data_IF_611664481529
#
_entry.id   IF_611664481529
#
_cell.length_a   1.000
_cell.length_b   1.000
_cell.length_c   1.000
_cell.angle_alpha   90.00
_cell.angle_beta   90.00
_cell.angle_gamma   90.00
#
_symmetry.space_group_name_H-M   'P 1'
#
loop_
_entity.id
_entity.type
_entity.pdbx_description
1 polymer ?
#
# COMPACT_ATOMS: atom_id res chain seq x y z
N UNK A 1 41.31 1.38 -44.43
CA UNK A 1 40.81 1.55 -43.55
C UNK A 1 41.13 0.57 -42.44
N UNK A 2 41.35 1.20 -41.10
CA UNK A 2 41.83 -0.41 -39.83
C UNK A 2 40.09 -0.52 -39.70
N UNK A 3 40.06 -1.68 -39.59
CA UNK A 3 39.05 -2.48 -38.42
C UNK A 3 37.54 -1.49 -37.94
N UNK A 4 38.73 -0.54 -36.71
CA UNK A 4 38.34 -0.04 -35.98
C UNK A 4 37.25 0.94 -36.34
N UNK A 5 37.98 1.76 -37.41
CA UNK A 5 37.41 3.33 -38.01
C UNK A 5 35.99 2.39 -38.71
N UNK A 6 36.37 1.46 -39.44
CA UNK A 6 35.25 1.04 -40.19
C UNK A 6 33.57 0.41 -39.39
N UNK A 7 34.34 -0.07 -38.33
CA UNK A 7 33.10 -0.44 -37.10
C UNK A 7 32.60 0.91 -36.45
N UNK A 8 33.61 1.82 -35.68
CA UNK A 8 32.79 2.79 -35.73
C UNK A 8 31.52 4.08 -36.88
N UNK A 9 32.13 3.99 -37.64
CA UNK A 9 31.44 4.33 -39.20
C UNK A 9 30.57 3.97 -39.37
N UNK A 10 30.36 2.34 -39.35
CA UNK A 10 29.13 1.66 -39.66
C UNK A 10 28.25 1.61 -37.93
N UNK A 11 28.66 1.73 -37.01
CA UNK A 11 27.86 2.14 -35.71
C UNK A 11 27.28 3.62 -35.51
N UNK A 12 28.14 4.63 -36.46
CA UNK A 12 27.42 6.02 -36.56
C UNK A 12 26.38 5.81 -37.34
N UNK A 13 26.63 5.09 -38.84
CA UNK A 13 25.54 4.98 -39.87
C UNK A 13 24.10 4.21 -40.15
N UNK A 14 24.26 3.19 -39.11
CA UNK A 14 23.66 1.93 -38.61
C UNK A 14 23.58 1.65 -37.12
N UNK A 15 23.17 2.68 -35.92
CA UNK A 15 23.32 2.41 -34.66
C UNK A 15 22.19 1.97 -33.91
N UNK A 16 20.57 1.55 -34.84
CA UNK A 16 19.66 0.42 -34.76
C UNK A 16 20.17 -0.97 -34.55
N UNK A 17 20.60 -0.84 -36.18
CA UNK A 17 21.65 -2.94 -36.22
C UNK A 17 22.82 -3.21 -35.59
N UNK A 18 23.28 -1.91 -35.37
CA UNK A 18 24.21 -1.84 -34.18
C UNK A 18 24.24 -2.06 -32.36
N UNK A 19 23.17 -1.61 -32.30
CA UNK A 19 22.21 -1.80 -30.91
C UNK A 19 21.75 -3.33 -30.61
N UNK A 20 20.90 -3.77 -31.98
CA UNK A 20 19.99 -4.91 -31.72
C UNK A 20 20.90 -5.85 -32.15
N UNK A 21 21.96 -5.98 -32.95
CA UNK A 21 22.94 -6.99 -33.15
C UNK A 21 23.63 -7.52 -31.72
N UNK A 22 24.05 -6.57 -31.02
CA UNK A 22 25.34 -6.44 -29.89
C UNK A 22 24.99 -6.34 -28.81
N UNK A 23 23.80 -5.50 -28.58
CA UNK A 23 22.57 -5.49 -26.97
C UNK A 23 21.46 -5.83 -26.84
N UNK A 24 21.34 -6.62 -27.81
CA UNK A 24 19.91 -7.47 -28.19
C UNK A 24 18.32 -6.04 -28.66
N UNK A 25 17.30 -6.47 -28.58
CA UNK A 25 16.11 -6.30 -28.40
C UNK A 25 15.53 -5.06 -27.40
N UNK A 26 16.20 -5.84 -26.25
CA UNK A 26 16.06 -4.89 -24.59
C UNK A 26 16.57 -3.31 -25.09
N UNK A 27 18.03 -3.08 -25.44
CA UNK A 27 18.80 -2.45 -25.65
C UNK A 27 18.29 -1.17 -26.87
N UNK A 28 17.72 -1.94 -28.10
CA UNK A 28 17.03 -1.60 -29.24
C UNK A 28 15.88 -0.06 -28.68
N UNK A 29 14.61 -0.99 -27.64
CA UNK A 29 13.72 0.00 -27.48
C UNK A 29 14.29 0.81 -26.50
N UNK A 30 15.31 0.86 -25.40
CA UNK A 30 15.52 1.63 -24.83
C UNK A 30 16.62 2.49 -24.95
N UNK A 31 17.42 2.58 -26.11
CA UNK A 31 18.26 3.28 -26.88
C UNK A 31 18.44 4.30 -28.21
N UNK A 32 17.33 3.40 -29.00
CA UNK A 32 17.00 3.74 -30.25
C UNK A 32 15.84 4.21 -31.06
N UNK A 33 14.80 3.24 -30.45
CA UNK A 33 13.58 3.47 -30.73
C UNK A 33 12.87 4.98 -30.15
N UNK A 34 12.39 5.94 -31.04
CA UNK A 34 11.63 6.80 -30.26
C UNK A 34 10.57 6.32 -29.23
N UNK A 35 10.42 6.91 -27.94
CA UNK A 35 9.62 7.08 -27.18
C UNK A 35 7.98 7.63 -27.20
N UNK A 36 7.37 7.15 -26.82
CA UNK A 36 5.79 7.96 -27.44
C UNK A 36 5.86 9.29 -26.67
N UNK A 37 5.50 10.24 -27.05
CA UNK A 37 5.71 11.49 -26.01
C UNK A 37 4.02 11.24 -25.93
N UNK A 38 3.79 11.47 -23.78
CA UNK A 38 2.44 11.29 -23.65
C UNK A 38 1.89 12.74 -23.22
N UNK A 39 0.72 13.19 -24.04
CA UNK A 39 -0.06 14.63 -23.58
C UNK A 39 -1.00 14.50 -22.48
N UNK A 40 -0.59 15.25 -21.48
CA UNK A 40 -1.27 14.93 -20.00
C UNK A 40 -2.09 16.21 -20.28
N UNK A 41 -2.08 17.36 -21.14
CA UNK A 41 -3.15 18.10 -21.12
C UNK A 41 -4.54 18.03 -20.75
N UNK A 42 -5.17 16.97 -21.27
CA UNK A 42 -5.95 16.51 -21.28
C UNK A 42 -7.02 15.90 -20.27
N UNK A 43 -6.15 15.09 -19.30
CA UNK A 43 -6.01 14.78 -17.94
C UNK A 43 -6.55 15.77 -17.22
N UNK A 44 -7.22 15.78 -15.83
CA UNK A 44 -7.73 16.54 -14.80
C UNK A 44 -7.08 15.88 -13.47
N UNK A 45 -6.82 16.54 -12.51
CA UNK A 45 -6.23 15.93 -11.50
C UNK A 45 -7.42 14.96 -10.85
N UNK A 46 -6.75 13.90 -10.56
CA UNK A 46 -7.17 12.42 -9.95
C UNK A 46 -7.75 12.27 -11.04
N UNK A 47 -7.68 11.91 -12.42
CA UNK A 47 -8.33 11.26 -13.28
C UNK A 47 -7.25 10.12 -13.28
N UNK A 48 -5.90 10.04 -13.26
CA UNK A 48 -5.30 8.77 -13.49
C UNK A 48 -4.05 8.98 -12.46
N UNK A 49 -4.23 8.18 -11.38
CA UNK A 49 -2.66 7.97 -10.21
C UNK A 49 -1.77 6.97 -10.44
N UNK A 50 -0.56 7.67 -10.55
CA UNK A 50 0.08 6.19 -10.68
C UNK A 50 1.01 5.51 -9.54
N UNK A 51 0.62 4.51 -9.14
CA UNK A 51 1.27 4.18 -8.04
C UNK A 51 2.20 3.16 -8.56
N UNK A 52 3.43 2.99 -7.68
CA UNK A 52 4.36 2.17 -7.09
C UNK A 52 5.26 2.34 -5.61
N UNK A 53 5.89 0.84 -5.37
CA UNK A 53 6.66 1.00 -4.38
C UNK A 53 8.10 1.27 -4.71
N UNK A 54 8.47 2.03 -3.80
CA UNK A 54 9.97 2.07 -3.53
C UNK A 54 10.64 1.51 -2.06
N UNK A 55 12.04 0.99 -1.86
CA UNK A 55 12.41 0.22 -0.84
C UNK A 55 13.39 1.59 -0.42
N UNK A 56 13.10 2.17 0.88
CA UNK A 56 13.47 3.46 1.09
C UNK A 56 14.95 3.18 1.50
N UNK A 57 15.87 3.82 1.49
CA UNK A 57 17.66 3.73 0.92
C UNK A 57 17.90 4.60 2.54
N UNK A 58 17.27 4.03 4.11
CA UNK A 58 17.63 4.41 5.41
C UNK A 58 17.20 3.58 6.19
N UNK A 59 17.49 3.42 7.47
CA UNK A 59 17.09 2.01 8.34
C UNK A 59 15.63 3.17 9.40
N UNK A 60 14.98 2.25 9.69
CA UNK A 60 14.07 2.77 10.38
C UNK A 60 13.98 1.83 11.90
N UNK A 61 13.70 2.26 12.81
CA UNK A 61 13.18 1.26 14.17
C UNK A 61 12.40 0.26 13.73
N UNK A 62 12.61 -1.26 14.00
CA UNK A 62 11.41 -2.29 13.81
C UNK A 62 10.46 -2.35 14.88
N UNK A 63 9.11 -1.40 14.88
CA UNK A 63 8.60 -1.57 15.87
C UNK A 63 8.21 -2.91 16.81
N UNK A 64 8.24 -4.06 15.89
CA UNK A 64 8.53 -5.13 17.06
C UNK A 64 9.31 -6.17 17.33
N UNK A 65 10.58 -5.45 16.69
CA UNK A 65 11.92 -6.24 17.09
C UNK A 65 12.53 -5.62 17.78
N UNK A 66 12.51 -4.22 17.47
CA UNK A 66 13.71 -3.34 17.83
C UNK A 66 14.93 -3.00 16.97
N UNK A 67 15.20 -3.79 16.03
CA UNK A 67 16.08 -4.15 15.35
C UNK A 67 15.98 -2.55 13.89
N UNK A 68 17.14 -2.54 13.36
CA UNK A 68 17.02 -1.80 12.46
C UNK A 68 16.57 -2.43 10.82
N UNK A 69 15.59 -2.00 10.28
CA UNK A 69 15.15 -2.76 8.79
C UNK A 69 14.98 -1.05 8.10
N UNK A 70 15.30 -1.47 6.40
CA UNK A 70 15.06 -0.82 5.78
C UNK A 70 13.29 -1.13 5.69
N UNK A 71 12.51 0.05 5.39
CA UNK A 71 11.11 0.29 5.24
C UNK A 71 10.77 0.38 3.86
N UNK A 72 10.00 -0.09 3.04
CA UNK A 72 9.43 0.42 2.18
C UNK A 72 8.14 1.25 1.78
N UNK A 73 8.01 2.74 1.47
CA UNK A 73 7.45 3.58 0.88
C UNK A 73 6.18 2.78 -0.27
N UNK A 74 5.26 2.87 -0.27
CA UNK A 74 4.66 2.66 -1.20
C UNK A 74 3.40 3.92 -1.42
N UNK A 75 3.67 4.87 -2.90
CA UNK A 75 3.20 6.12 -3.24
C UNK A 75 2.07 5.93 -4.42
N UNK A 76 0.99 7.10 -4.09
CA UNK A 76 0.92 7.24 -5.53
C UNK A 76 0.56 8.90 -5.86
N UNK A 77 0.98 8.92 -7.10
CA UNK A 77 1.14 10.34 -7.94
C UNK A 77 0.31 10.11 -8.86
N UNK A 78 -0.33 11.74 -8.55
CA UNK A 78 -1.58 12.76 -9.59
C UNK A 78 -0.70 12.66 -10.97
N UNK A 79 -1.01 11.52 -12.11
CA UNK A 79 -0.38 12.19 -13.13
C UNK A 79 -0.46 13.92 -13.62
N UNK A 80 -1.61 14.39 -13.67
CA UNK A 80 -1.44 15.80 -13.84
C UNK A 80 -0.51 16.77 -13.39
N UNK A 81 -0.72 16.69 -12.10
CA UNK A 81 -0.10 17.65 -11.37
C UNK A 81 1.36 17.13 -11.22
N UNK A 82 2.02 15.86 -11.23
CA UNK A 82 3.37 15.54 -10.64
C UNK A 82 3.00 15.19 -9.04
N UNK A 83 2.32 15.41 -8.42
CA UNK A 83 2.19 15.67 -6.71
C UNK A 83 2.03 14.53 -6.13
N UNK A 84 2.89 13.93 -5.56
CA UNK A 84 2.21 13.38 -4.25
C UNK A 84 0.71 13.43 -3.77
N UNK A 85 -0.36 12.09 -3.79
CA UNK A 85 -1.11 12.32 -3.28
C UNK A 85 -1.78 11.57 -2.62
N UNK A 86 -1.20 10.47 -1.88
CA UNK A 86 -0.92 9.53 -0.75
C UNK A 86 -0.01 8.47 -0.81
N UNK A 87 0.36 8.05 0.44
CA UNK A 87 1.26 7.00 0.61
C UNK A 87 1.40 6.30 1.78
N UNK A 88 2.21 5.18 2.25
CA UNK A 88 2.05 4.50 3.42
C UNK A 88 3.40 3.54 3.43
N UNK A 89 3.76 3.80 4.29
CA UNK A 89 5.48 3.23 4.83
C UNK A 89 5.34 2.07 5.87
N UNK A 90 5.37 0.59 5.17
CA UNK A 90 5.61 -0.48 5.82
C UNK A 90 7.13 -1.07 5.97
N UNK A 91 6.87 -2.33 6.76
CA UNK A 91 8.42 -2.84 6.55
C UNK A 91 8.44 -4.09 5.06
N UNK A 92 7.44 -3.85 4.76
CA UNK A 92 7.50 -5.05 3.53
C UNK A 92 5.94 -4.18 2.81
N UNK A 93 6.34 -4.43 1.22
CA UNK A 93 5.21 -4.35 0.39
C UNK A 93 4.47 -5.35 0.28
N UNK A 94 3.32 -4.96 0.40
CA UNK A 94 2.05 -5.95 0.76
C UNK A 94 0.69 -5.39 0.50
N UNK A 95 -0.36 -5.65 -0.01
CA UNK A 95 -1.79 -5.49 -0.40
C UNK A 95 -2.24 -4.74 0.62
N UNK A 96 -2.17 -4.75 2.04
CA UNK A 96 -2.03 -3.80 2.89
C UNK A 96 -1.89 -2.25 2.56
N UNK A 97 0.07 -2.69 2.74
CA UNK A 97 0.07 -1.10 2.35
C UNK A 97 0.05 -0.35 1.10
N UNK A 98 -0.74 -1.12 -0.13
CA UNK A 98 -1.35 -0.43 -1.29
C UNK A 98 -2.40 -0.08 -0.97
N UNK A 99 -3.00 -0.38 -0.41
CA UNK A 99 -4.70 -0.67 0.00
C UNK A 99 -4.69 0.87 0.72
N UNK A 100 -3.60 0.55 1.69
CA UNK A 100 -3.47 2.42 2.99
C UNK A 100 -3.51 3.15 2.23
N UNK A 101 -2.20 3.06 1.07
CA UNK A 101 -1.66 4.43 0.13
C UNK A 101 -2.37 4.67 -1.10
N UNK A 102 -3.61 4.05 -1.62
CA UNK A 102 -4.58 4.55 -2.14
C UNK A 102 -6.04 5.04 -1.45
N UNK A 103 -5.94 4.21 -0.11
CA UNK A 103 -7.52 5.39 1.00
C UNK A 103 -6.65 6.47 0.92
N UNK A 104 -5.69 6.80 1.46
CA UNK A 104 -5.04 8.01 1.69
C UNK A 104 -4.83 8.83 0.58
N UNK A 105 -4.85 8.22 -0.82
CA UNK A 105 -4.71 8.91 -1.94
C UNK A 105 -5.98 9.73 -2.47
N UNK A 106 -7.30 8.85 -1.80
CA UNK A 106 -8.71 9.38 -2.48
C UNK A 106 -9.12 10.02 -1.35
N UNK A 107 -8.64 10.57 0.17
CA UNK A 107 -8.86 11.43 1.30
C UNK A 107 -8.65 12.57 0.54
N UNK A 108 -6.90 12.37 0.21
CA UNK A 108 -6.37 13.77 0.20
C UNK A 108 -7.09 14.25 -1.37
N UNK A 109 -7.13 13.85 -2.35
CA UNK A 109 -7.73 13.88 -3.93
C UNK A 109 -8.98 14.41 -3.61
N UNK A 110 -10.63 14.08 -2.08
CA UNK A 110 -11.47 13.86 -2.35
C UNK A 110 -11.97 13.97 -2.66
N UNK A 111 -11.59 13.04 -3.95
CA UNK A 111 -12.47 11.90 -4.96
C UNK A 111 -11.65 10.99 -5.45
N UNK A 112 -12.75 9.74 -5.57
CA UNK A 112 -12.31 8.37 -6.21
C UNK A 112 -11.42 9.05 -8.08
N UNK A 113 -10.30 8.31 -8.19
CA UNK A 113 -9.64 8.65 -8.99
C UNK A 113 -10.45 7.57 -9.98
N UNK A 114 -10.30 7.84 -11.27
CA UNK A 114 -11.11 7.22 -12.41
C UNK A 114 -10.22 6.12 -12.99
N UNK A 115 -8.85 6.48 -12.96
CA UNK A 115 -8.01 5.30 -13.17
C UNK A 115 -6.85 5.22 -12.66
N UNK A 116 -5.91 4.24 -12.17
CA UNK A 116 -4.58 3.24 -11.29
C UNK A 116 -3.93 3.15 -12.28
N UNK A 117 -2.82 3.62 -12.82
CA UNK A 117 -1.70 3.12 -13.24
C UNK A 117 -0.72 2.45 -12.44
N UNK A 118 -0.58 1.49 -12.71
CA UNK A 118 0.13 0.85 -11.86
C UNK A 118 1.30 -0.20 -12.33
N UNK A 119 2.26 -1.37 -11.53
CA UNK A 119 2.97 -1.66 -12.32
C UNK A 119 2.41 -3.19 -12.09
N UNK A 120 2.96 -4.65 -12.67
CA UNK A 120 2.69 -6.09 -13.01
C UNK A 120 3.45 -6.74 -11.44
N UNK A 121 3.60 -5.63 -10.84
CA UNK A 121 3.92 -6.69 -9.40
C UNK A 121 3.38 -7.26 -8.67
N UNK A 122 3.92 -8.66 -8.31
CA UNK A 122 2.08 -9.21 -7.40
C UNK A 122 1.68 -8.80 -6.11
N UNK A 123 2.28 -8.18 -5.78
CA UNK A 123 1.79 -7.45 -4.52
C UNK A 123 0.14 -6.76 -5.11
N UNK A 124 0.53 -5.68 -6.18
CA UNK A 124 -0.32 -4.10 -6.98
C UNK A 124 -1.75 -5.38 -7.76
N UNK A 125 -0.87 -7.49 -8.11
CA UNK A 125 -2.27 -7.92 -8.91
C UNK A 125 -3.01 -8.57 -7.82
N UNK A 126 -2.34 -8.77 -6.34
CA UNK A 126 -3.25 -9.23 -5.24
C UNK A 126 -4.45 -9.27 -6.08
N UNK A 127 -5.70 -10.76 -5.71
CA UNK A 127 -6.90 -10.90 -5.94
C UNK A 127 -7.94 -10.07 -5.15
N UNK A 128 -7.16 -9.09 -4.35
CA UNK A 128 -8.31 -7.80 -3.23
C UNK A 128 -8.32 -6.95 -4.61
N UNK A 129 -7.38 -6.79 -5.11
CA UNK A 129 -7.57 -6.08 -6.22
C UNK A 129 -8.41 -5.54 -7.10
N UNK A 130 -8.48 -6.80 -8.09
CA UNK A 130 -8.50 -6.88 -9.79
C UNK A 130 -9.34 -8.79 -9.54
N UNK A 131 -10.18 -9.38 -8.75
CA UNK A 131 -10.29 -10.19 -8.72
C UNK A 131 -12.14 -10.03 -9.05
N UNK A 132 -12.97 -10.40 -10.37
CA UNK A 132 -14.01 -9.98 -10.59
C UNK A 132 -14.92 -11.45 -10.06
N UNK A 133 -15.38 -10.59 -8.74
CA UNK A 133 -16.40 -11.48 -8.01
C UNK A 133 -16.16 -10.87 -6.50
N UNK A 134 -15.67 -11.29 -5.62
CA UNK A 134 -16.06 -11.07 -4.19
C UNK A 134 -15.30 -10.27 -3.35
N UNK A 135 -13.98 -9.93 -4.05
CA UNK A 135 -13.02 -9.27 -3.47
C UNK A 135 -12.61 -8.23 -4.65
N UNK A 136 -13.16 -7.79 -5.65
CA UNK A 136 -12.24 -7.07 -6.52
C UNK A 136 -12.45 -4.98 -6.58
N UNK A 137 -11.78 -4.41 -5.75
CA UNK A 137 -11.75 -3.48 -4.96
C UNK A 137 -11.85 -2.24 -5.90
N UNK A 138 -10.83 -2.11 -7.06
CA UNK A 138 -11.52 -1.47 -8.18
C UNK A 138 -12.68 -1.62 -8.71
N UNK A 139 -13.20 -2.37 -8.78
CA UNK A 139 -14.64 -2.39 -9.24
C UNK A 139 -15.65 -1.91 -8.46
N UNK A 140 -14.99 -1.94 -6.67
CA UNK A 140 -16.17 -1.52 -6.06
C UNK A 140 -15.79 -0.11 -5.63
N UNK A 141 -14.58 0.25 -6.18
CA UNK A 141 -15.01 1.77 -6.45
C UNK A 141 -14.74 2.55 -7.61
N UNK A 142 -15.04 1.85 -8.03
CA UNK A 142 -15.35 1.97 -9.96
C UNK A 142 -13.94 2.95 -10.68
N UNK A 143 -13.04 2.36 -10.31
CA UNK A 143 -11.58 2.40 -10.77
C UNK A 143 -11.45 1.92 -11.97
N UNK A 144 -10.81 2.04 -13.22
CA UNK A 144 -10.10 1.21 -13.92
C UNK A 144 -8.57 0.93 -13.77
N UNK A 145 -8.12 -0.34 -13.67
CA UNK A 145 -6.48 -0.85 -13.58
C UNK A 145 -5.84 -0.68 -14.81
N UNK A 146 -4.82 0.12 -14.96
CA UNK A 146 -4.16 0.11 -16.01
C UNK A 146 -2.55 -0.50 -15.71
N UNK A 147 -2.24 -1.80 -16.28
CA UNK A 147 -1.02 -2.63 -16.20
C UNK A 147 -0.04 -2.06 -17.04
N UNK A 148 0.93 -1.66 -16.27
CA UNK A 148 2.30 -1.17 -17.55
C UNK A 148 2.49 -2.26 -18.48
N UNK A 149 2.99 -2.19 -19.28
CA UNK A 149 3.34 -3.39 -20.72
C UNK A 149 4.99 -3.56 -19.65
N UNK A 150 5.03 -4.91 -19.68
CA UNK A 150 6.62 -5.29 -19.68
C UNK A 150 7.54 -5.09 -20.08
N UNK A 151 8.56 -4.29 -19.69
CA UNK A 151 9.68 -3.58 -20.15
C UNK A 151 9.38 -1.96 -20.96
N UNK A 152 8.53 -1.46 -20.22
CA UNK A 152 8.66 -0.21 -20.78
C UNK A 152 8.36 0.60 -19.45
N UNK A 153 9.46 0.54 -18.72
CA UNK A 153 10.22 1.07 -17.36
C UNK A 153 10.25 2.36 -17.48
N UNK A 154 10.53 3.23 -18.46
CA UNK A 154 10.93 4.13 -19.02
C UNK A 154 9.50 5.61 -18.98
N UNK A 155 8.55 5.21 -18.92
CA UNK A 155 7.25 5.60 -19.06
C UNK A 155 6.36 6.11 -17.81
N UNK A 156 6.73 5.39 -16.29
CA UNK A 156 6.42 5.93 -15.13
C UNK A 156 6.82 7.29 -15.11
N UNK A 157 6.00 8.29 -14.34
CA UNK A 157 6.60 9.65 -13.92
C UNK A 157 6.87 9.51 -12.62
N UNK A 158 6.40 8.61 -11.58
CA UNK A 158 6.32 7.97 -10.35
C UNK A 158 7.73 7.73 -9.33
N UNK A 159 8.98 7.00 -11.04
CA UNK A 159 10.38 7.27 -10.95
C UNK A 159 11.26 7.79 -10.62
N UNK A 160 11.13 9.17 -11.35
CA UNK A 160 11.42 10.38 -11.25
C UNK A 160 11.52 11.29 -10.13
N UNK A 161 9.90 11.31 -9.61
CA UNK A 161 9.66 11.64 -7.97
C UNK A 161 10.03 10.69 -6.70
N UNK A 162 10.53 9.03 -7.22
CA UNK A 162 11.04 8.69 -6.42
C UNK A 162 12.65 9.05 -5.92
N UNK A 163 13.12 9.34 -7.38
CA UNK A 163 14.41 9.69 -7.36
C UNK A 163 14.80 11.25 -6.69
N UNK A 164 13.97 11.93 -7.16
CA UNK A 164 13.90 13.28 -6.34
C UNK A 164 13.69 13.43 -4.80
N UNK A 165 13.04 12.60 -4.57
CA UNK A 165 12.57 11.87 -2.80
C UNK A 165 13.91 11.31 -2.24
N UNK A 166 14.78 10.32 -2.75
CA UNK A 166 15.80 10.33 -2.77
C UNK A 166 17.07 11.37 -2.66
N UNK A 167 17.17 12.19 -3.28
CA UNK A 167 18.10 12.79 -3.54
C UNK A 167 17.83 13.76 -2.54
N UNK A 168 17.15 14.35 -2.15
CA UNK A 168 16.30 15.82 -1.32
C UNK A 168 15.96 15.67 -0.43
N UNK A 169 15.52 14.16 0.30
CA UNK A 169 14.80 13.55 1.44
C UNK A 169 15.52 12.60 1.97
N UNK A 170 15.68 11.33 1.21
CA UNK A 170 16.47 10.15 2.22
C UNK A 170 17.95 10.96 2.41
N UNK A 171 18.59 11.14 1.41
CA UNK A 171 20.10 11.84 1.95
C UNK A 171 20.09 12.61 3.28
N UNK A 172 19.40 13.11 3.61
CA UNK A 172 19.34 14.22 5.18
C UNK A 172 19.07 13.01 6.01
N UNK A 173 18.43 12.51 5.81
CA UNK A 173 18.33 11.35 6.83
C UNK A 173 19.57 10.77 7.98
N UNK A 174 20.09 10.53 9.04
CA UNK A 174 21.06 10.30 9.82
C UNK A 174 20.87 8.93 9.35
N UNK A 175 20.16 7.81 9.48
CA UNK A 175 20.09 6.37 8.96
C UNK A 175 20.42 6.22 7.30
N UNK A 176 20.55 6.89 6.44
CA UNK A 176 21.08 6.98 5.61
C UNK A 176 21.91 6.17 4.82
N UNK A 177 21.89 4.62 4.09
CA UNK A 177 22.52 3.93 3.54
C UNK A 177 23.34 4.17 2.15
N UNK A 178 22.61 4.88 1.41
CA UNK A 178 22.70 4.93 0.02
C UNK A 178 21.85 3.55 -0.92
N UNK A 179 21.78 3.80 -1.91
CA UNK A 179 20.93 2.66 -2.82
C UNK A 179 22.09 1.35 -3.18
N UNK A 180 23.60 2.37 -3.86
CA UNK A 180 24.02 1.50 -4.09
C UNK A 180 25.28 1.30 -3.30
N UNK A 181 26.87 0.30 -3.74
CA UNK A 181 28.14 0.49 -3.30
C UNK A 181 28.76 1.83 -3.75
N UNK A 182 28.34 2.34 -4.59
CA UNK A 182 28.35 3.38 -5.58
C UNK A 182 28.13 4.56 -4.28
N UNK A 183 27.11 4.80 -4.38
CA UNK A 183 26.60 5.65 -4.00
C UNK A 183 26.49 5.86 -2.00
N UNK A 184 26.80 4.75 -1.38
CA UNK A 184 26.90 4.44 -0.19
C UNK A 184 28.14 5.85 0.22
N UNK A 185 27.34 6.57 1.52
CA UNK A 185 28.07 7.31 1.96
C UNK A 185 29.81 7.29 2.53
N UNK A 186 30.77 7.89 2.30
CA UNK A 186 32.07 7.91 2.55
C UNK A 186 32.12 7.55 4.07
N UNK A 187 31.87 7.84 5.04
CA UNK A 187 31.70 7.34 6.14
C UNK A 187 31.15 6.17 6.35
N UNK A 188 30.38 5.42 5.65
CA UNK A 188 30.02 4.55 5.66
C UNK A 188 31.13 3.28 5.24
N UNK A 189 31.41 3.90 3.99
CA UNK A 189 33.13 2.89 3.25
C UNK A 189 34.23 2.67 4.50
N UNK A 190 34.21 3.32 5.42
CA UNK A 190 35.69 2.95 6.17
C UNK A 190 35.34 2.75 7.27
N UNK A 191 34.27 3.14 8.04
CA UNK A 191 33.79 2.20 9.64
C UNK A 191 32.91 1.77 9.86
N UNK A 192 32.26 0.42 9.45
CA UNK A 192 30.83 -0.24 9.39
C UNK A 192 31.01 -0.27 10.98
N UNK A 193 31.60 -0.84 11.60
CA UNK A 193 31.23 -1.58 13.08
C UNK A 193 31.08 -0.01 13.80
N UNK A 194 31.75 0.92 13.92
CA UNK A 194 31.29 2.59 14.48
C UNK A 194 29.41 3.10 14.19
N UNK A 195 29.52 2.77 12.59
CA UNK A 195 28.42 3.27 12.09
C UNK A 195 27.07 2.33 12.91
N UNK A 196 27.61 0.89 12.73
CA UNK A 196 26.55 0.18 13.46
C UNK A 196 26.01 0.83 14.90
N UNK A 197 27.24 1.13 15.69
CA UNK A 197 26.75 1.45 17.28
C UNK A 197 25.88 3.19 16.87
N UNK A 198 26.68 3.73 16.24
CA UNK A 198 25.99 5.19 15.86
C UNK A 198 24.47 5.08 15.86
N UNK A 199 24.08 4.14 14.41
CA UNK A 199 22.93 3.77 14.14
C UNK A 199 21.88 3.20 15.24
N UNK A 200 22.57 2.70 15.92
CA UNK A 200 21.47 2.06 17.19
C UNK A 200 20.96 2.96 18.07
N UNK A 201 21.93 4.04 18.02
CA UNK A 201 21.21 5.28 18.89
C UNK A 201 20.32 6.45 18.38
N UNK A 202 20.34 6.10 17.34
CA UNK A 202 19.74 7.38 16.32
C UNK A 202 19.38 6.84 15.04
N UNK A 203 18.53 5.55 14.93
CA UNK A 203 17.48 5.03 14.17
C UNK A 203 16.14 5.98 14.66
N UNK A 204 15.74 6.52 13.69
CA UNK A 204 14.29 7.26 13.54
C UNK A 204 13.10 5.93 13.32
N UNK A 205 12.40 5.98 14.58
CA UNK A 205 10.55 5.10 14.43
C UNK A 205 9.97 5.71 13.11
N UNK A 206 9.41 4.69 12.36
CA UNK A 206 8.38 4.94 11.63
C UNK A 206 7.41 6.07 11.11
N UNK A 207 6.93 6.59 12.66
CA UNK A 207 5.85 7.53 13.51
C UNK A 207 6.67 9.40 12.63
N UNK A 208 8.04 8.90 13.65
CA UNK A 208 9.07 9.66 13.06
C UNK A 208 9.33 10.47 11.57
N UNK A 209 9.39 9.10 11.36
CA UNK A 209 9.77 8.83 9.51
C UNK A 209 8.34 9.78 8.81
N UNK A 210 6.99 9.21 8.94
CA UNK A 210 5.97 9.52 8.32
C UNK A 210 5.67 11.23 9.02
N UNK A 211 5.96 11.80 9.90
CA UNK A 211 6.02 13.73 9.94
C UNK A 211 6.87 13.88 9.53
N UNK A 212 8.09 13.41 9.52
CA UNK A 212 9.18 14.13 8.52
C UNK A 212 9.20 14.65 6.86
N UNK A 213 8.46 13.02 6.64
CA UNK A 213 8.17 12.89 4.96
C UNK A 213 6.89 14.22 4.66
N UNK A 214 5.67 13.86 5.51
CA UNK A 214 4.87 14.67 5.47
C UNK A 214 4.95 16.27 5.46
N UNK A 215 5.78 16.81 6.40
CA UNK A 215 6.69 18.09 6.06
C UNK A 215 7.42 18.70 4.62
N UNK A 216 8.45 17.43 4.66
CA UNK A 216 9.08 17.67 3.45
C UNK A 216 8.32 17.81 1.97
N UNK A 217 6.90 16.86 2.12
CA UNK A 217 6.09 16.67 1.09
C UNK A 217 4.98 18.23 0.63
N UNK A 218 4.90 18.70 1.76
CA UNK A 218 4.08 19.99 1.85
C UNK A 218 5.02 20.97 1.21
N UNK A 219 6.51 21.14 1.85
CA UNK A 219 7.57 21.93 1.14
C UNK A 219 7.82 21.72 -0.51
N UNK A 220 8.10 20.45 -0.54
CA UNK A 220 8.08 20.01 -2.35
C UNK A 220 6.82 20.45 -3.03
N UNK A 221 5.55 19.61 -2.94
CA UNK A 221 4.38 20.29 -3.39
C UNK A 221 4.30 22.00 -3.50
N UNK A 222 4.53 23.06 -2.54
CA UNK A 222 4.66 24.43 -2.74
C UNK A 222 5.57 24.95 -3.50
N UNK A 223 7.26 24.40 -3.30
CA UNK A 223 8.26 24.83 -4.26
C UNK A 223 8.70 24.33 -5.36
N UNK A 224 8.36 23.21 -6.13
CA UNK A 224 8.26 22.57 -7.23
C UNK A 224 7.66 23.17 -7.96
N UNK A 225 7.51 23.25 -9.40
CA UNK A 225 7.18 23.32 -10.19
C UNK A 225 6.57 22.45 -10.89
N UNK A 226 4.73 22.78 -11.54
CA UNK A 226 4.36 21.77 -11.83
C UNK A 226 4.86 21.28 -13.41
N UNK A 227 5.49 20.17 -13.83
CA UNK A 227 6.00 19.32 -15.35
C UNK A 227 4.87 19.68 -16.37
N UNK A 228 3.55 19.74 -16.03
CA UNK A 228 2.87 19.98 -17.27
C UNK A 228 1.99 21.26 -16.93
N UNK A 229 1.91 22.18 -16.09
CA UNK A 229 1.40 23.36 -16.20
C UNK A 229 2.56 24.81 -16.14
N UNK A 230 2.98 25.45 -17.00
CA UNK A 230 4.18 26.74 -17.29
C UNK A 230 3.32 27.62 -15.88
N UNK A 231 4.15 27.95 -14.84
CA UNK A 231 3.89 28.72 -14.00
C UNK A 231 3.08 28.58 -12.82
N UNK A 232 2.85 27.24 -12.49
CA UNK A 232 2.44 26.93 -11.51
C UNK A 232 3.22 26.19 -10.58
N UNK A 233 3.05 25.96 -9.22
CA UNK A 233 3.37 24.56 -8.74
C UNK A 233 2.53 23.36 -8.56
N UNK A 234 3.22 22.24 -8.06
CA UNK A 234 2.68 21.21 -8.11
C UNK A 234 0.92 21.53 -7.11
N UNK A 235 1.42 22.16 -5.11
CA UNK A 235 0.29 21.97 -5.05
C UNK A 235 -1.21 23.30 -5.35
N UNK A 236 -0.40 24.07 -5.90
CA UNK A 236 -1.33 25.15 -6.97
C UNK A 236 -2.41 23.82 -7.64
N UNK A 237 -1.91 22.76 -8.54
CA UNK A 237 -2.21 22.04 -9.72
C UNK A 237 -3.24 21.23 -8.74
N UNK A 238 -2.89 20.61 -7.88
CA UNK A 238 -3.18 19.72 -7.07
C UNK A 238 -4.49 20.45 -6.06
N UNK A 239 -4.09 21.54 -5.75
CA UNK A 239 -5.25 22.31 -4.85
C UNK A 239 -6.91 22.61 -6.04
N UNK A 240 -5.98 23.19 -7.13
CA UNK A 240 -7.41 23.45 -7.92
C UNK A 240 -8.08 22.51 -8.69
N UNK A 241 -7.58 21.40 -8.41
CA UNK A 241 -8.52 20.26 -9.03
C UNK A 241 -8.85 19.21 -8.07
N UNK A 242 -8.99 19.14 -6.98
CA UNK A 242 -9.31 18.18 -5.56
C UNK A 242 -10.92 18.18 -6.14
N UNK A 243 -11.59 17.57 -5.19
CA UNK A 243 -13.18 17.10 -5.08
C UNK A 243 -13.76 17.85 -3.34
N UNK A 244 -14.41 17.78 -3.50
CA UNK A 244 -15.70 18.00 -2.32
C UNK A 244 -15.32 17.52 -1.29
N UNK A 245 -14.82 16.26 -0.78
CA UNK A 245 -14.12 15.28 -0.52
C UNK A 245 -14.96 14.14 -0.56
N UNK A 246 -14.89 12.96 0.49
CA UNK A 246 -15.45 11.54 0.33
C UNK A 246 -15.73 11.00 1.86
N UNK A 247 -16.91 11.15 1.71
CA UNK A 247 -17.19 10.18 2.89
C UNK A 247 -16.43 9.05 3.40
N UNK A 248 -15.99 9.01 4.98
CA UNK A 248 -14.94 7.99 5.07
C UNK A 248 -15.23 6.59 5.02
N UNK A 249 -16.31 6.08 6.14
CA UNK A 249 -17.58 5.49 6.30
C UNK A 249 -17.79 4.95 5.31
N UNK A 250 -17.88 5.55 3.77
CA UNK A 250 -18.15 4.56 2.95
C UNK A 250 -17.19 4.15 2.14
N UNK A 251 -16.48 4.98 2.05
CA UNK A 251 -15.26 4.47 1.73
C UNK A 251 -14.40 3.11 2.22
N UNK A 252 -14.44 3.44 3.58
CA UNK A 252 -13.92 1.76 4.28
C UNK A 252 -14.85 0.71 3.83
N UNK A 253 -16.56 0.79 3.81
CA UNK A 253 -17.06 -0.22 3.77
C UNK A 253 -16.81 -0.59 1.93
N UNK A 254 -16.55 0.19 1.01
CA UNK A 254 -15.97 0.01 -0.07
C UNK A 254 -15.00 -0.79 -0.02
N UNK A 255 -13.93 -0.75 0.83
CA UNK A 255 -12.73 -1.27 0.74
C UNK A 255 -12.46 -2.19 1.09
N UNK A 256 -13.13 -2.80 1.98
CA UNK A 256 -13.30 -4.12 2.68
C UNK A 256 -13.32 -4.80 1.59
N UNK A 257 -12.20 -6.19 2.34
CA UNK A 257 -12.11 -7.75 1.84
C UNK A 257 -13.22 -8.26 1.70
N UNK A 258 -13.03 -9.31 1.58
CA UNK A 258 -14.28 -10.35 1.08
C UNK A 258 -13.81 -11.71 1.50
N UNK A 259 -14.22 -12.48 1.85
CA UNK A 259 -14.13 -13.92 1.96
C UNK A 259 -14.94 -14.72 2.27
N UNK A 260 -15.34 -16.02 1.42
CA UNK A 260 -16.17 -17.13 2.07
C UNK A 260 -15.37 -18.05 3.46
N UNK A 261 -16.43 -18.39 4.12
CA UNK A 261 -16.04 -18.81 5.35
C UNK A 261 -17.33 -19.82 5.96
N UNK A 262 -16.87 -20.94 6.63
CA UNK A 262 -17.92 -21.98 6.74
C UNK A 262 -17.89 -20.81 9.21
N UNK A 263 -19.31 -21.26 8.77
CA UNK A 263 -19.50 -21.34 10.66
C UNK A 263 -19.26 -22.03 11.20
N UNK A 264 -18.37 -21.99 12.21
CA UNK A 264 -18.08 -22.86 13.37
C UNK A 264 -18.50 -23.17 14.53
N UNK A 265 -18.58 -23.74 15.48
CA UNK A 265 -18.92 -24.26 16.97
C UNK A 265 -18.67 -22.73 17.60
N UNK A 266 -17.71 -22.03 17.37
CA UNK A 266 -17.25 -21.09 18.24
C UNK A 266 -17.50 -19.89 17.44
N UNK A 267 -18.27 -19.68 16.11
CA UNK A 267 -18.52 -18.72 15.23
C UNK A 267 -17.15 -18.91 14.30
N UNK A 268 -16.82 -17.85 13.34
CA UNK A 268 -15.97 -18.22 12.24
C UNK A 268 -14.37 -17.95 12.77
N UNK A 269 -13.68 -18.50 12.07
CA UNK A 269 -12.26 -18.66 12.33
C UNK A 269 -11.62 -17.96 11.46
N UNK A 270 -11.19 -17.27 11.38
CA UNK A 270 -10.37 -15.87 10.67
C UNK A 270 -8.73 -15.49 11.09
N UNK A 271 -8.13 -15.54 10.38
CA UNK A 271 -6.99 -15.02 10.62
C UNK A 271 -5.65 -15.17 11.77
N UNK A 272 -6.34 -16.59 12.19
CA UNK A 272 -5.57 -16.95 13.44
C UNK A 272 -6.46 -16.67 14.96
N UNK A 273 -7.68 -15.90 14.52
CA UNK A 273 -8.83 -15.50 15.62
C UNK A 273 -10.27 -15.86 15.07
N UNK A 274 -10.97 -15.95 16.59
CA UNK A 274 -12.06 -15.88 16.71
C UNK A 274 -13.38 -15.21 16.51
N UNK A 275 -14.38 -14.91 15.66
CA UNK A 275 -15.60 -14.26 15.67
C UNK A 275 -17.05 -14.62 15.88
N UNK A 276 -17.13 -13.88 16.67
CA UNK A 276 -18.62 -14.55 17.39
C UNK A 276 -19.56 -13.26 17.42
N UNK A 277 -21.08 -13.36 17.03
CA UNK A 277 -21.82 -12.61 17.64
C UNK A 277 -23.36 -13.68 17.68
N UNK A 278 -24.07 -13.27 18.54
CA UNK A 278 -25.21 -14.24 18.90
C UNK A 278 -26.13 -14.96 18.01
N UNK A 279 -26.10 -14.12 16.50
CA UNK A 279 -26.93 -14.22 15.56
C UNK A 279 -26.65 -15.27 14.76
N UNK A 280 -24.87 -15.67 15.00
CA UNK A 280 -24.11 -17.06 14.53
C UNK A 280 -24.78 -18.28 15.35
N UNK A 281 -24.84 -18.20 16.45
CA UNK A 281 -25.81 -19.58 16.80
C UNK A 281 -26.50 -20.41 16.26
N UNK A 282 -26.21 -21.58 16.25
CA UNK A 282 -26.95 -22.85 15.84
C UNK A 282 -26.85 -22.63 13.79
N UNK A 283 -25.76 -21.61 13.69
CA UNK A 283 -26.13 -21.45 11.86
C UNK A 283 -24.45 -22.69 11.49
N UNK A 284 -24.75 -23.39 10.58
CA UNK A 284 -23.88 -24.23 10.14
C UNK A 284 -23.39 -23.97 9.00
N UNK A 285 -23.96 -22.71 8.01
CA UNK A 285 -23.60 -22.55 6.22
C UNK A 285 -22.44 -21.61 5.91
N UNK A 286 -22.12 -21.82 4.84
CA UNK A 286 -21.12 -20.88 4.50
C UNK A 286 -21.88 -19.92 4.03
N UNK A 287 -20.96 -18.43 4.82
CA UNK A 287 -21.25 -17.18 4.83
C UNK A 287 -20.01 -16.20 4.17
N UNK A 288 -20.38 -15.48 3.96
CA UNK A 288 -19.57 -14.40 2.94
C UNK A 288 -18.94 -13.49 4.17
N UNK A 289 -17.96 -13.10 4.67
CA UNK A 289 -17.53 -12.45 5.36
C UNK A 289 -16.99 -10.52 4.94
N UNK A 290 -17.23 -9.80 5.39
CA UNK A 290 -16.42 -8.33 4.76
C UNK A 290 -15.48 -8.42 5.99
N UNK A 291 -14.35 -7.82 5.90
CA UNK A 291 -13.35 -7.42 6.95
C UNK A 291 -12.34 -6.04 6.78
N UNK A 292 -12.09 -5.41 6.80
CA UNK A 292 -11.21 -4.48 6.75
C UNK A 292 -10.13 -4.55 7.09
N UNK A 293 -9.18 -4.66 6.29
CA UNK A 293 -7.29 -4.49 6.31
C UNK A 293 -6.46 -3.85 7.53
N UNK A 294 -7.50 -2.53 7.87
CA UNK A 294 -6.85 -2.07 8.90
C UNK A 294 -7.47 -1.87 10.08
N UNK A 295 -8.31 -2.78 10.36
CA UNK A 295 -9.20 -3.02 11.46
C UNK A 295 -9.47 -4.23 11.63
N UNK A 296 -9.14 -5.62 12.21
CA UNK A 296 -9.60 -6.93 12.13
C UNK A 296 -10.40 -7.20 13.86
N UNK A 297 -10.98 -6.12 14.91
CA UNK A 297 -11.42 -5.99 16.00
C UNK A 297 -12.78 -6.81 15.85
N UNK A 298 -13.63 -6.81 14.28
CA UNK A 298 -14.65 -6.92 14.04
C UNK A 298 -15.13 -7.68 12.35
N UNK A 299 -15.94 -7.90 12.00
CA UNK A 299 -15.99 -8.54 10.65
C UNK A 299 -17.24 -8.67 10.21
N UNK A 300 -17.95 -8.14 9.16
CA UNK A 300 -19.00 -8.20 8.79
C UNK A 300 -19.71 -9.40 8.40
N UNK A 301 -20.82 -10.14 8.84
CA UNK A 301 -21.24 -11.46 8.13
C UNK A 301 -22.23 -11.31 7.03
N UNK A 302 -22.25 -11.87 5.79
CA UNK A 302 -23.87 -11.84 5.37
C UNK A 302 -24.17 -13.26 4.53
N UNK A 303 -25.28 -13.75 4.41
CA UNK A 303 -25.42 -14.79 3.55
C UNK A 303 -24.85 -14.72 2.58
N UNK A 304 -24.67 -15.63 1.47
CA UNK A 304 -24.40 -15.99 0.44
C UNK A 304 -25.46 -14.86 -0.81
N UNK A 305 -26.25 -15.09 -0.21
CA UNK A 305 -27.36 -14.16 -0.89
C UNK A 305 -26.72 -12.34 -1.20
N UNK A 306 -25.99 -12.17 -0.33
CA UNK A 306 -25.78 -10.60 0.22
C UNK A 306 -26.43 -10.04 1.04
N UNK A 307 -27.57 -10.92 1.86
CA UNK A 307 -28.13 -10.19 3.07
C UNK A 307 -27.48 -10.48 4.09
N UNK A 308 -27.53 -9.06 5.13
CA UNK A 308 -26.44 -8.79 5.97
C UNK A 308 -27.27 -9.89 7.42
N UNK A 309 -26.16 -10.69 8.23
CA UNK A 309 -26.90 -10.94 8.91
C UNK A 309 -26.22 -10.25 10.82
N UNK A 310 -24.98 -10.44 10.63
CA UNK A 310 -24.47 -9.60 12.44
C UNK A 310 -22.70 -9.18 11.64
N UNK A 311 -22.65 -7.80 12.60
CA UNK A 311 -20.96 -7.74 13.08
C UNK A 311 -20.50 -8.43 13.85
N UNK A 312 -19.68 -9.51 14.03
CA UNK A 312 -19.25 -10.50 14.68
C UNK A 312 -17.61 -9.42 15.12
N UNK A 313 -17.84 -9.59 16.41
CA UNK A 313 -16.71 -9.32 17.03
C UNK A 313 -15.93 -10.10 17.24
N UNK A 314 -14.32 -9.59 17.89
CA UNK A 314 -13.06 -10.94 17.54
C UNK A 314 -13.32 -11.27 19.11
N UNK A 315 -13.42 -12.43 19.35
CA UNK A 315 -13.21 -12.95 20.75
C UNK A 315 -11.92 -12.98 21.29
N UNK A 316 -11.92 -12.79 22.70
CA UNK A 316 -10.51 -12.94 22.83
C UNK A 316 -10.37 -13.98 23.97
N UNK A 317 -9.57 -14.98 24.39
CA UNK A 317 -9.01 -16.27 25.27
C UNK A 317 -9.85 -15.54 26.30
N UNK A 318 -10.60 -16.50 27.89
CA UNK A 318 -9.93 -15.92 29.07
C UNK A 318 -8.93 -16.76 29.18
N UNK A 319 -8.74 -15.82 30.35
CA UNK A 319 -7.50 -16.85 31.69
C UNK A 319 -8.42 -17.79 31.97
N UNK A 320 -7.79 -19.28 31.72
CA UNK A 320 -8.02 -20.42 32.48
C UNK A 320 -8.51 -20.02 34.37
N UNK A 321 -7.48 -19.26 34.71
CA UNK A 321 -7.56 -19.25 36.32
C UNK A 321 -8.13 -18.08 36.46
N UNK A 322 -8.90 -17.02 36.14
CA UNK A 322 -9.58 -15.84 35.79
C UNK A 322 -10.11 -15.62 37.29
N UNK A 323 -10.82 -16.83 37.95
CA UNK A 323 -11.58 -16.93 39.30
C UNK A 323 -10.38 -17.08 40.29
N UNK A 324 -9.23 -17.35 39.89
CA UNK A 324 -8.51 -17.24 41.38
C UNK A 324 -7.03 -16.39 41.60
N UNK A 325 -6.28 -15.89 40.15
CA UNK A 325 -5.69 -15.36 39.63
C UNK A 325 -5.81 -14.16 39.18
N UNK A 326 -6.90 -14.16 38.45
CA UNK A 326 -7.38 -13.46 36.89
C UNK A 326 -7.53 -11.62 37.73
N UNK A 327 -7.46 -10.92 37.10
CA UNK A 327 -7.68 -9.39 37.25
C UNK A 327 -9.82 -9.28 37.06
N UNK A 328 -9.99 -7.91 38.26
CA UNK A 328 -11.60 -8.10 38.33
C UNK A 328 -11.58 -8.13 36.45
N UNK A 329 -11.02 -7.68 35.34
CA UNK A 329 -11.58 -7.52 34.05
C UNK A 329 -11.78 -8.96 34.07
N UNK A 330 -10.92 -9.82 34.20
CA UNK A 330 -10.75 -11.44 33.63
C UNK A 330 -11.97 -11.89 34.04
N UNK A 331 -12.44 -12.06 35.30
CA UNK A 331 -13.44 -12.15 36.27
C UNK A 331 -14.56 -11.74 35.96
N UNK A 332 -14.80 -10.53 35.13
CA UNK A 332 -16.35 -9.92 34.65
C UNK A 332 -16.24 -10.25 33.26
N UNK A 333 -15.28 -10.65 32.38
CA UNK A 333 -15.73 -11.62 31.30
C UNK A 333 -15.80 -12.78 31.00
N UNK A 334 -15.04 -13.91 32.05
CA UNK A 334 -15.41 -14.43 32.30
C UNK A 334 -17.17 -15.02 32.23
N UNK A 335 -17.47 -13.81 33.63
CA UNK A 335 -18.96 -14.05 33.81
C UNK A 335 -19.91 -13.81 32.90
N UNK A 336 -19.51 -12.68 32.00
CA UNK A 336 -20.58 -12.65 30.52
C UNK A 336 -20.71 -13.21 29.71
N UNK A 337 -19.19 -13.87 29.35
CA UNK A 337 -19.23 -15.34 28.28
C UNK A 337 -19.87 -16.85 29.22
N UNK A 338 -20.06 -16.65 30.28
CA UNK A 338 -20.67 -17.74 31.09
C UNK A 338 -22.19 -17.45 31.09
N UNK A 339 -22.67 -15.99 31.44
CA UNK A 339 -24.13 -15.48 30.93
C UNK A 339 -24.74 -16.06 29.44
N UNK A 340 -23.98 -15.61 28.50
CA UNK A 340 -23.87 -15.59 27.17
C UNK A 340 -24.49 -17.12 27.03
N UNK A 341 -23.62 -18.04 27.55
CA UNK A 341 -23.36 -19.60 26.97
C UNK A 341 -25.41 -20.30 27.78
N UNK A 342 -25.42 -19.83 28.96
CA UNK A 342 -26.72 -20.09 29.19
C UNK A 342 -27.67 -19.56 29.19
N UNK A 343 -27.78 -18.21 28.46
CA UNK A 343 -28.60 -17.71 27.41
C UNK A 343 -28.72 -18.22 26.23
N UNK A 344 -28.09 -18.71 25.48
CA UNK A 344 -27.77 -19.37 24.16
C UNK A 344 -28.59 -21.07 24.27
N UNK A 345 -28.34 -21.44 25.49
CA UNK A 345 -28.70 -23.23 26.25
C UNK A 345 -30.03 -23.32 25.96
N UNK A 346 -30.70 -21.79 27.22
CA UNK A 346 -31.64 -21.85 27.26
C UNK A 346 -32.94 -21.15 25.98
N UNK A 347 -32.57 -20.43 25.23
CA UNK A 347 -32.96 -20.08 23.87
C UNK A 347 -33.56 -21.47 22.89
N UNK A 348 -32.32 -22.41 22.93
CA UNK A 348 -32.42 -23.63 22.30
C UNK A 348 -33.44 -24.77 22.49
N UNK A 349 -33.35 -24.79 24.00
CA UNK A 349 -34.22 -25.97 24.74
C UNK A 349 -35.83 -25.37 24.59
N UNK A 350 -36.37 -23.88 24.26
CA UNK A 350 -37.64 -23.15 24.11
C UNK A 350 -37.65 -23.34 23.05
N UNK A 351 -36.76 -23.22 22.02
CA UNK A 351 -37.37 -23.83 20.51
C UNK A 351 -37.10 -24.41 20.46
N UNK A 352 -37.05 -25.82 20.78
CA UNK A 352 -37.78 -27.47 20.52
C UNK A 352 -38.84 -27.79 21.41
N UNK A 353 -39.10 -26.93 22.22
CA UNK A 353 -40.91 -27.48 22.82
C UNK A 353 -41.64 -26.80 21.87
#
# INVERSE_FOLDING_TARGET
>A
LTYRRFANNYKAEHYDVWVEAREGNKALHDKVLPYITRDVSKLEVGDVIIGDGHRLAFFVKNPYTGNPVRPTLVAYQDWKSGGFVGFEIMLEENTQCIASALRNSIINLGKVPRFVYQDNGKAFKAKYFTEDGISGLFKNLGIQAISAKPYNAKAKPIERLFRELQDSFEVMLPSYTGTSIIKKPAQLKRNEKLHKEIFKVNIPTMEQIVQVLEIWLQKYHYEQSCPHIEGKTIGEVLNSGKGEGVNIETLDDLMMAREIKKIQRNGIKFLKNDYFDQALYGYKKNVIIKYSLFNLSSIKVYKLSGEFICEAKRVDPSDPLANYLGTPKDIEDLKQKTKLKKLLEKRTETEFV
#
